data_IF_111322300723
#
_entry.id   IF_111322300723
#
_cell.length_a   1.000
_cell.length_b   1.000
_cell.length_c   1.000
_cell.angle_alpha   90.00
_cell.angle_beta   90.00
_cell.angle_gamma   90.00
#
_symmetry.space_group_name_H-M   'P 1'
#
loop_
_entity.id
_entity.type
_entity.pdbx_description
1 polymer ?
#
# COMPACT_ATOMS: atom_id res chain seq x y z
N UNK A 1 34.92 2.04 -74.43
CA UNK A 1 35.09 3.29 -73.54
C UNK A 1 33.72 4.29 -73.79
N UNK A 2 33.43 4.34 -75.24
CA UNK A 2 32.26 4.77 -75.43
C UNK A 2 31.03 4.60 -74.50
N UNK A 3 30.44 3.43 -74.49
CA UNK A 3 29.37 2.70 -73.69
C UNK A 3 29.56 3.39 -72.04
N UNK A 4 30.24 3.68 -71.52
CA UNK A 4 30.01 3.84 -70.42
C UNK A 4 30.53 5.64 -70.13
N UNK A 5 31.16 6.11 -71.12
CA UNK A 5 30.65 7.78 -71.15
C UNK A 5 29.57 7.94 -71.12
N UNK A 6 28.20 7.57 -72.53
CA UNK A 6 27.43 7.58 -72.72
C UNK A 6 26.60 7.65 -71.17
N UNK A 7 26.92 6.00 -70.49
CA UNK A 7 26.56 6.31 -68.93
C UNK A 7 25.92 6.80 -67.80
N UNK A 8 27.49 7.71 -67.58
CA UNK A 8 27.88 8.52 -67.39
C UNK A 8 26.98 10.01 -67.58
N UNK A 9 27.13 10.20 -68.66
CA UNK A 9 26.42 11.42 -69.32
C UNK A 9 25.04 11.40 -69.13
N UNK A 10 24.17 10.02 -69.06
CA UNK A 10 23.08 9.66 -68.84
C UNK A 10 22.34 9.96 -67.30
N UNK A 11 22.90 9.65 -66.47
CA UNK A 11 23.37 9.70 -65.27
C UNK A 11 23.53 10.83 -64.73
N UNK A 12 24.67 11.95 -65.01
CA UNK A 12 24.51 13.27 -64.97
C UNK A 12 23.26 13.94 -65.27
N UNK A 13 22.76 13.54 -66.52
CA UNK A 13 21.65 14.45 -67.20
C UNK A 13 19.74 14.11 -66.22
N UNK A 14 20.20 12.98 -65.79
CA UNK A 14 19.42 12.28 -64.90
C UNK A 14 19.15 13.20 -63.16
N UNK A 15 20.16 13.61 -63.26
CA UNK A 15 20.73 14.51 -62.04
C UNK A 15 20.45 15.72 -62.26
N UNK A 16 20.53 16.58 -63.39
CA UNK A 16 20.55 17.90 -63.74
C UNK A 16 19.16 18.37 -63.70
N UNK A 17 18.22 17.26 -63.96
CA UNK A 17 16.80 17.78 -64.78
C UNK A 17 15.93 17.22 -63.40
N UNK A 18 16.24 17.79 -62.15
CA UNK A 18 15.26 18.40 -61.30
C UNK A 18 14.98 19.92 -61.56
N UNK A 19 13.87 20.18 -62.09
CA UNK A 19 13.27 21.47 -62.12
C UNK A 19 12.93 22.07 -60.72
N UNK A 20 13.61 23.52 -59.93
CA UNK A 20 13.62 23.76 -59.04
C UNK A 20 12.49 24.20 -58.72
N UNK A 21 11.94 23.72 -57.42
CA UNK A 21 10.43 24.28 -57.28
C UNK A 21 10.36 25.60 -56.67
N UNK A 22 9.84 26.60 -57.15
CA UNK A 22 9.62 27.47 -56.19
C UNK A 22 8.55 27.80 -55.54
N UNK A 23 8.85 27.63 -54.36
CA UNK A 23 8.12 27.64 -52.81
C UNK A 23 9.13 28.90 -52.16
N UNK A 24 8.13 29.67 -51.32
CA UNK A 24 8.61 30.14 -50.54
C UNK A 24 8.97 29.63 -48.95
N UNK A 25 7.87 28.60 -48.44
CA UNK A 25 8.36 27.92 -47.30
C UNK A 25 8.33 26.48 -47.80
N UNK A 26 8.64 25.78 -47.34
CA UNK A 26 8.72 24.14 -47.47
C UNK A 26 7.78 23.73 -46.54
N UNK A 27 7.43 22.43 -47.14
CA UNK A 27 5.98 21.93 -46.70
C UNK A 27 6.40 21.42 -45.11
N UNK A 28 5.43 21.62 -43.97
CA UNK A 28 5.64 21.26 -42.70
C UNK A 28 5.76 20.02 -42.66
N UNK A 29 6.46 20.02 -41.40
CA UNK A 29 7.00 18.22 -41.24
C UNK A 29 5.64 17.60 -40.32
N UNK A 30 5.69 16.29 -39.67
CA UNK A 30 4.36 15.71 -39.54
C UNK A 30 4.07 16.55 -37.87
N UNK A 31 3.06 17.05 -37.29
CA UNK A 31 2.90 17.28 -36.27
C UNK A 31 3.26 19.18 -35.91
N UNK A 32 3.48 19.92 -37.43
CA UNK A 32 3.10 21.04 -36.68
C UNK A 32 2.16 22.01 -38.16
N UNK A 33 1.44 22.64 -37.45
CA UNK A 33 0.80 23.55 -38.16
C UNK A 33 1.55 24.66 -38.75
N UNK A 34 0.87 25.21 -40.18
CA UNK A 34 1.19 26.39 -40.60
C UNK A 34 0.74 27.59 -39.67
N UNK A 35 1.56 28.74 -39.56
CA UNK A 35 1.37 30.16 -39.25
C UNK A 35 1.59 31.43 -40.72
N UNK A 36 0.48 32.16 -40.49
CA UNK A 36 0.44 33.24 -41.28
C UNK A 36 1.74 33.67 -40.79
N UNK A 37 2.76 34.21 -41.62
CA UNK A 37 3.46 35.46 -41.31
C UNK A 37 3.02 36.88 -41.89
N UNK A 38 2.79 37.19 -40.99
CA UNK A 38 1.97 38.63 -40.85
C UNK A 38 2.73 39.97 -41.72
N UNK A 39 1.87 40.24 -42.99
CA UNK A 39 2.64 41.33 -43.54
C UNK A 39 3.08 40.70 -45.69
N UNK A 40 3.44 38.83 -45.02
CA UNK A 40 3.66 38.03 -46.48
C UNK A 40 2.33 37.79 -47.42
N UNK A 41 2.52 36.74 -48.39
CA UNK A 41 2.20 35.85 -49.10
C UNK A 41 1.41 35.53 -48.19
N UNK A 42 0.36 34.72 -48.68
CA UNK A 42 -0.44 33.39 -48.14
C UNK A 42 0.79 32.09 -48.46
N UNK A 43 1.50 31.79 -49.40
CA UNK A 43 2.25 30.80 -50.12
C UNK A 43 3.93 30.81 -48.65
N UNK A 44 4.15 31.88 -47.85
CA UNK A 44 5.00 32.33 -47.05
C UNK A 44 4.13 31.80 -45.53
N UNK A 45 4.95 31.26 -44.98
CA UNK A 45 4.05 31.18 -43.90
C UNK A 45 5.45 30.16 -42.98
N UNK A 46 5.15 30.01 -41.40
CA UNK A 46 5.93 29.34 -40.58
C UNK A 46 5.30 28.10 -40.03
N UNK A 47 6.31 26.91 -39.85
CA UNK A 47 5.77 25.81 -39.19
C UNK A 47 5.64 25.92 -37.83
N UNK A 48 4.83 25.94 -36.87
CA UNK A 48 4.49 25.81 -35.79
C UNK A 48 4.07 24.75 -34.95
N UNK A 49 5.07 23.85 -33.89
CA UNK A 49 4.22 22.75 -33.17
C UNK A 49 3.10 22.39 -32.33
N UNK A 50 1.96 21.96 -33.00
CA UNK A 50 0.78 21.43 -32.19
C UNK A 50 1.39 21.36 -30.79
N UNK A 51 0.23 21.92 -29.84
CA UNK A 51 0.46 21.99 -28.35
C UNK A 51 0.66 20.31 -28.09
N UNK A 52 0.49 20.44 -26.48
CA UNK A 52 0.89 18.89 -26.25
C UNK A 52 -0.86 18.50 -25.77
N UNK A 53 -0.74 17.09 -26.31
CA UNK A 53 -2.59 16.75 -26.25
C UNK A 53 -3.74 17.27 -27.31
N UNK A 54 -2.54 17.68 -28.71
CA UNK A 54 -2.80 18.18 -29.54
C UNK A 54 -2.39 17.57 -31.14
N UNK A 55 -3.27 17.41 -31.96
CA UNK A 55 -2.55 16.47 -33.18
C UNK A 55 -2.80 17.61 -34.09
N UNK A 56 -2.16 17.71 -35.25
CA UNK A 56 -2.65 17.91 -36.36
C UNK A 56 -3.81 17.71 -37.12
N UNK A 57 -4.93 19.09 -38.04
CA UNK A 57 -5.98 18.36 -37.81
C UNK A 57 -6.20 18.39 -39.67
N UNK A 58 -6.14 17.10 -39.94
CA UNK A 58 -6.11 16.20 -41.03
C UNK A 58 -6.93 16.91 -41.84
N UNK A 59 -7.90 17.38 -41.44
CA UNK A 59 -8.91 18.04 -42.98
C UNK A 59 -8.21 20.00 -43.32
N UNK A 60 -7.23 20.35 -42.31
CA UNK A 60 -6.64 21.13 -42.09
C UNK A 60 -5.19 21.97 -41.79
N UNK A 61 -4.52 22.37 -42.60
CA UNK A 61 -2.79 22.01 -41.92
C UNK A 61 -2.78 22.91 -40.98
N UNK A 62 -3.45 24.13 -40.82
CA UNK A 62 -3.15 25.59 -40.24
C UNK A 62 -3.92 25.22 -38.55
N UNK A 63 -4.39 24.37 -38.39
CA UNK A 63 -5.02 23.92 -37.25
C UNK A 63 -4.80 22.73 -36.29
N UNK A 64 -4.93 22.90 -34.80
CA UNK A 64 -4.24 21.95 -34.40
C UNK A 64 -5.62 21.12 -33.82
N UNK A 65 -5.83 19.96 -33.50
CA UNK A 65 -7.03 19.16 -32.83
C UNK A 65 -6.55 18.70 -31.57
N UNK A 66 -7.40 19.79 -30.45
CA UNK A 66 -7.14 18.23 -29.14
C UNK A 66 -7.62 16.82 -29.22
N UNK A 67 -7.25 15.68 -29.47
CA UNK A 67 -7.43 14.78 -29.09
C UNK A 67 -8.38 14.39 -27.99
N UNK A 68 -9.47 13.07 -28.21
CA UNK A 68 -10.51 13.06 -27.43
C UNK A 68 -9.89 12.79 -25.78
N UNK A 69 -10.89 12.17 -24.66
CA UNK A 69 -10.17 12.68 -23.27
C UNK A 69 -9.61 11.12 -23.03
N UNK A 70 -10.01 10.16 -23.79
CA UNK A 70 -9.36 8.64 -23.67
C UNK A 70 -8.51 8.22 -24.84
N UNK A 71 -7.94 9.44 -25.46
CA UNK A 71 -6.90 9.02 -26.13
C UNK A 71 -5.84 10.33 -26.13
N UNK A 72 -4.28 9.91 -26.73
CA UNK A 72 -3.29 10.78 -26.69
C UNK A 72 -2.97 10.76 -27.85
N UNK A 73 -2.02 12.02 -28.50
CA UNK A 73 -1.53 12.17 -29.77
C UNK A 73 -0.26 11.24 -29.62
N UNK A 74 0.05 10.44 -30.51
CA UNK A 74 1.27 9.72 -30.82
C UNK A 74 2.47 10.51 -31.04
N UNK A 75 3.98 10.05 -30.84
CA UNK A 75 5.21 10.41 -30.84
C UNK A 75 5.41 11.59 -32.23
N UNK A 76 4.39 11.50 -33.10
CA UNK A 76 4.58 12.50 -34.75
C UNK A 76 3.51 13.37 -34.41
N UNK A 77 2.54 12.92 -33.40
CA UNK A 77 0.96 14.12 -33.38
C UNK A 77 0.61 13.64 -34.26
N UNK A 78 0.07 12.85 -35.18
CA UNK A 78 -0.48 12.32 -36.57
C UNK A 78 -1.96 11.72 -35.95
N UNK A 79 -1.85 11.07 -35.03
CA UNK A 79 -3.24 10.60 -34.37
C UNK A 79 -3.24 10.22 -33.09
N UNK A 80 -4.63 10.47 -32.67
CA UNK A 80 -4.87 9.97 -31.53
C UNK A 80 -4.90 8.39 -31.40
N UNK A 81 -4.32 8.20 -30.41
CA UNK A 81 -3.67 6.39 -29.65
C UNK A 81 -4.16 6.29 -28.59
N UNK A 82 -5.41 5.35 -28.30
CA UNK A 82 -5.35 5.20 -26.53
C UNK A 82 -4.85 5.55 -25.92
N UNK A 83 -4.89 6.03 -24.62
CA UNK A 83 -3.76 5.96 -23.33
C UNK A 83 -3.67 4.98 -23.17
N UNK A 84 -1.85 4.60 -22.48
CA UNK A 84 -1.91 3.27 -21.64
C UNK A 84 -2.87 3.14 -20.47
N UNK A 85 -3.32 2.05 -20.21
CA UNK A 85 -3.80 1.94 -18.67
C UNK A 85 -3.05 1.57 -17.37
N UNK A 86 -2.40 2.37 -16.67
CA UNK A 86 -1.70 1.94 -15.54
C UNK A 86 -2.55 1.56 -14.01
N UNK A 87 -2.19 0.23 -14.01
CA UNK A 87 -2.61 -0.43 -12.78
C UNK A 87 -0.81 -1.32 -12.02
N UNK A 88 -0.92 -1.43 -11.03
CA UNK A 88 -0.16 -2.77 -10.02
C UNK A 88 -0.31 -4.12 -10.27
N UNK A 89 0.54 -4.07 -11.93
CA UNK A 89 0.66 -5.65 -12.21
C UNK A 89 1.27 -6.61 -11.56
N UNK A 90 0.55 -8.01 -11.70
CA UNK A 90 1.26 -9.09 -10.79
C UNK A 90 2.34 -9.27 -11.94
N UNK A 91 2.39 -9.07 -13.42
CA UNK A 91 3.22 -9.33 -14.35
C UNK A 91 4.50 -8.40 -14.44
N UNK A 92 4.21 -7.22 -13.64
CA UNK A 92 5.74 -6.31 -13.21
C UNK A 92 6.50 -7.05 -11.86
N UNK A 93 7.28 -6.26 -11.91
CA UNK A 93 9.11 -6.88 -10.98
C UNK A 93 7.91 -6.57 -9.94
N UNK A 94 7.73 -5.17 -9.45
CA UNK A 94 7.42 -4.75 -8.07
C UNK A 94 6.03 -5.21 -7.62
N UNK A 95 5.15 -5.53 -8.43
CA UNK A 95 3.73 -6.45 -8.14
C UNK A 95 3.97 -7.66 -7.69
N UNK A 96 4.72 -8.63 -8.19
CA UNK A 96 5.22 -10.13 -8.46
C UNK A 96 5.88 -10.00 -6.80
N UNK A 97 6.59 -8.78 -7.03
CA UNK A 97 7.39 -9.47 -5.58
C UNK A 97 7.00 -9.01 -4.40
N UNK A 98 6.30 -8.17 -4.35
CA UNK A 98 5.40 -7.85 -3.46
C UNK A 98 4.24 -8.78 -2.55
N UNK A 99 3.71 -9.45 -3.89
CA UNK A 99 2.81 -10.69 -3.53
C UNK A 99 3.59 -11.82 -3.03
N UNK A 100 4.60 -11.87 -3.66
CA UNK A 100 6.11 -13.27 -3.04
C UNK A 100 5.88 -12.98 -1.68
N UNK A 101 6.18 -11.64 -1.56
CA UNK A 101 6.69 -11.37 0.04
C UNK A 101 5.45 -11.54 0.84
N UNK A 102 4.23 -11.19 -0.13
CA UNK A 102 2.96 -10.89 1.36
C UNK A 102 2.49 -12.82 1.78
N UNK A 103 2.83 -13.90 0.35
CA UNK A 103 2.53 -14.79 0.79
C UNK A 103 3.66 -16.18 1.55
N UNK A 104 4.90 -15.40 1.31
CA UNK A 104 6.14 -16.00 2.02
C UNK A 104 6.03 -15.88 3.42
N UNK A 105 5.04 -14.30 4.02
CA UNK A 105 4.64 -13.65 5.42
C UNK A 105 3.73 -14.85 5.72
N UNK A 106 2.64 -14.91 5.40
CA UNK A 106 1.59 -15.68 5.31
C UNK A 106 1.94 -17.03 5.83
N UNK A 107 2.81 -18.08 5.29
CA UNK A 107 3.05 -18.93 5.26
C UNK A 107 4.09 -19.06 6.41
N UNK A 108 5.13 -18.10 6.45
CA UNK A 108 5.27 -18.01 7.80
C UNK A 108 4.40 -18.23 9.41
N UNK A 109 3.54 -17.07 9.14
CA UNK A 109 2.59 -17.00 10.24
C UNK A 109 2.10 -17.99 10.45
N UNK A 110 1.33 -18.79 9.34
CA UNK A 110 0.47 -20.10 9.67
C UNK A 110 1.85 -20.98 10.30
N UNK A 111 3.20 -20.92 10.46
CA UNK A 111 4.03 -21.66 10.55
C UNK A 111 3.94 -21.82 12.28
N UNK A 112 4.16 -20.49 12.85
CA UNK A 112 4.30 -19.67 13.84
C UNK A 112 2.84 -20.46 14.67
N UNK A 113 1.95 -19.91 13.92
CA UNK A 113 0.71 -20.53 14.38
C UNK A 113 0.45 -22.32 14.50
N UNK A 114 0.69 -23.02 13.60
CA UNK A 114 1.28 -24.37 13.81
C UNK A 114 1.76 -24.67 15.31
N UNK A 115 3.09 -24.14 15.27
CA UNK A 115 3.94 -24.38 16.49
C UNK A 115 3.21 -24.07 17.81
N UNK A 116 2.74 -23.18 17.59
CA UNK A 116 1.78 -22.65 19.14
C UNK A 116 1.07 -23.66 19.36
N UNK A 117 0.45 -23.72 18.60
CA UNK A 117 -0.60 -25.19 18.45
C UNK A 117 -0.47 -26.24 19.24
N UNK A 118 0.75 -26.80 18.85
CA UNK A 118 1.53 -27.90 19.02
C UNK A 118 2.20 -28.01 20.34
N UNK A 119 2.73 -26.37 20.86
CA UNK A 119 2.87 -26.42 21.75
C UNK A 119 2.39 -25.56 23.18
N UNK A 120 0.69 -25.97 22.41
CA UNK A 120 -0.02 -25.15 23.53
C UNK A 120 0.01 -25.77 24.85
N UNK A 121 0.66 -26.62 25.34
CA UNK A 121 0.72 -26.97 27.03
C UNK A 121 2.05 -26.76 27.45
N UNK A 122 2.54 -25.57 26.51
CA UNK A 122 4.31 -25.41 27.09
C UNK A 122 4.12 -23.98 28.26
N UNK A 123 4.34 -23.40 29.27
CA UNK A 123 4.44 -22.89 30.20
C UNK A 123 4.52 -21.47 29.43
N UNK A 124 5.71 -20.99 28.36
CA UNK A 124 5.56 -19.89 27.58
C UNK A 124 4.14 -19.33 27.29
N UNK A 125 3.82 -20.62 26.66
CA UNK A 125 2.09 -20.39 25.60
C UNK A 125 0.91 -20.14 26.31
N UNK A 126 0.92 -21.22 27.90
CA UNK A 126 -0.06 -20.75 28.81
C UNK A 126 -0.11 -19.55 29.11
N UNK A 127 0.65 -18.67 29.53
CA UNK A 127 1.33 -17.36 30.28
C UNK A 127 0.95 -16.28 29.09
N UNK A 128 0.92 -16.69 28.02
CA UNK A 128 0.81 -16.03 27.18
C UNK A 128 -0.59 -15.21 26.12
N UNK A 129 -1.50 -15.96 27.08
CA UNK A 129 -3.03 -15.92 26.63
C UNK A 129 -3.11 -16.69 25.45
N UNK A 130 -3.42 -17.93 25.24
CA UNK A 130 -3.39 -18.58 24.17
C UNK A 130 -4.59 -18.00 22.84
N UNK A 131 -5.38 -17.59 23.75
CA UNK A 131 -7.33 -16.60 23.08
C UNK A 131 -6.55 -16.24 21.75
N UNK A 132 -5.76 -14.95 22.67
CA UNK A 132 -5.55 -13.72 21.87
C UNK A 132 -4.06 -13.86 20.92
N UNK A 133 -3.30 -14.67 21.23
CA UNK A 133 -2.14 -14.64 20.36
C UNK A 133 -2.43 -16.04 19.34
N UNK A 134 -3.56 -16.32 19.35
CA UNK A 134 -4.19 -16.93 18.24
C UNK A 134 -5.09 -16.00 17.21
N UNK A 135 -5.78 -15.58 18.06
CA UNK A 135 -6.37 -14.28 17.48
C UNK A 135 -5.24 -13.45 16.57
N UNK A 136 -4.31 -12.89 16.96
CA UNK A 136 -3.56 -12.20 16.82
C UNK A 136 -2.74 -13.17 15.41
N UNK A 137 -2.42 -14.07 15.36
CA UNK A 137 -1.82 -14.93 14.47
C UNK A 137 -2.69 -14.87 13.18
N UNK A 138 -3.85 -15.26 13.40
CA UNK A 138 -4.72 -15.46 12.20
C UNK A 138 -5.61 -13.93 11.68
N UNK A 139 -5.20 -13.19 12.43
CA UNK A 139 -5.67 -11.74 11.92
C UNK A 139 -4.21 -11.17 10.86
N UNK A 140 -3.04 -11.27 11.50
CA UNK A 140 -1.57 -11.23 10.46
C UNK A 140 -1.95 -12.12 9.33
N UNK A 141 -1.99 -13.12 9.02
CA UNK A 141 -2.27 -13.97 8.29
C UNK A 141 -3.17 -13.54 7.07
N UNK A 142 -4.70 -13.33 7.47
CA UNK A 142 -5.49 -12.18 6.84
C UNK A 142 -4.76 -10.77 6.18
N UNK A 143 -3.94 -10.32 7.33
CA UNK A 143 -3.30 -8.82 7.05
C UNK A 143 -2.15 -9.18 5.98
N UNK A 144 -1.20 -10.39 6.11
CA UNK A 144 -0.53 -10.31 4.76
C UNK A 144 -1.31 -10.73 3.38
N UNK A 145 -2.19 -11.55 3.62
CA UNK A 145 -3.02 -11.82 2.14
C UNK A 145 -3.99 -10.59 1.64
N UNK A 146 -4.51 -9.48 2.47
CA UNK A 146 -4.96 -8.79 1.99
C UNK A 146 -4.11 -7.30 1.39
N UNK A 147 -2.93 -7.59 1.22
CA UNK A 147 -2.39 -6.98 0.14
C UNK A 147 -2.61 -7.71 -1.64
N UNK A 148 -3.07 -8.59 -1.52
CA UNK A 148 -3.17 -9.48 -2.77
C UNK A 148 -4.35 -8.82 -3.43
N UNK A 149 -5.15 -8.18 -2.76
CA UNK A 149 -6.34 -7.46 -3.15
C UNK A 149 -6.12 -6.03 -3.64
N UNK A 150 -5.06 -5.66 -3.75
CA UNK A 150 -4.54 -4.55 -4.00
C UNK A 150 -3.94 -4.46 -5.28
N UNK A 151 -3.33 -5.80 -5.42
CA UNK A 151 -2.68 -5.85 -6.52
C UNK A 151 -3.53 -6.54 -8.33
N UNK A 152 -3.28 -6.08 -9.20
CA UNK A 152 -4.06 -6.32 -9.96
C UNK A 152 -5.39 -5.16 -11.11
N UNK A 153 -5.83 -5.43 -11.59
CA UNK A 153 -6.63 -4.49 -12.09
C UNK A 153 -7.80 -4.11 -11.19
N UNK A 154 -8.32 -2.62 -10.72
CA UNK A 154 -8.88 -2.49 -10.12
C UNK A 154 -10.44 -2.23 -11.18
N UNK A 155 -11.15 -3.16 -10.33
CA UNK A 155 -12.73 -2.97 -9.99
C UNK A 155 -13.48 -2.80 -8.93
N UNK A 156 -14.79 -2.53 -9.41
CA UNK A 156 -16.03 -1.72 -8.19
C UNK A 156 -15.89 -2.19 -6.86
N UNK A 157 -15.94 -4.20 -7.10
CA UNK A 157 -15.66 -4.48 -5.98
C UNK A 157 -14.83 -4.93 -5.08
N UNK A 158 -13.81 -4.99 -5.92
CA UNK A 158 -12.07 -4.79 -5.48
C UNK A 158 -11.64 -3.57 -4.17
N UNK A 159 -12.20 -2.27 -4.99
CA UNK A 159 -12.11 -1.08 -4.51
C UNK A 159 -12.82 -1.14 -3.10
N UNK A 160 -13.55 -1.77 -3.42
CA UNK A 160 -14.75 -1.87 -1.86
C UNK A 160 -13.70 -2.95 -0.75
N UNK A 161 -13.91 -3.96 -1.43
CA UNK A 161 -13.24 -5.57 -0.36
C UNK A 161 -11.74 -4.70 0.39
N UNK A 162 -10.75 -4.44 -0.89
CA UNK A 162 -9.67 -3.70 -0.61
C UNK A 162 -9.44 -2.92 0.67
N UNK A 163 -10.19 -2.39 0.81
CA UNK A 163 -10.41 -0.89 2.14
C UNK A 163 -10.80 -1.62 3.24
N UNK A 164 -12.03 -2.16 2.88
CA UNK A 164 -12.78 -2.67 3.82
C UNK A 164 -11.87 -3.43 4.88
N UNK A 165 -11.40 -4.56 3.89
CA UNK A 165 -10.45 -5.73 4.52
C UNK A 165 -9.53 -5.04 5.56
N UNK A 166 -8.78 -4.51 5.18
CA UNK A 166 -7.26 -3.33 5.06
C UNK A 166 -7.68 -3.17 6.56
N UNK A 167 -9.04 -2.16 6.93
CA UNK A 167 -9.31 -1.53 8.17
C UNK A 167 -10.03 -2.40 9.20
N UNK A 168 -10.53 -3.31 8.87
CA UNK A 168 -11.10 -4.43 9.89
C UNK A 168 -10.49 -4.90 10.39
N UNK A 169 -9.43 -5.83 9.48
CA UNK A 169 -8.04 -6.69 9.62
C UNK A 169 -6.83 -5.98 10.73
N UNK A 170 -6.20 -4.87 10.58
CA UNK A 170 -5.80 -3.64 11.55
C UNK A 170 -6.27 -3.31 12.84
N UNK A 171 -7.33 -2.82 12.56
CA UNK A 171 -8.73 -3.02 13.44
C UNK A 171 -8.22 -4.45 14.48
N UNK A 172 -8.65 -5.07 14.21
CA UNK A 172 -8.30 -6.26 14.83
C UNK A 172 -7.27 -6.73 15.26
N UNK A 173 -6.17 -6.50 14.97
CA UNK A 173 -4.63 -6.63 15.15
C UNK A 173 -4.23 -5.61 16.46
N UNK A 174 -4.58 -4.66 16.24
CA UNK A 174 -4.43 -3.52 17.37
C UNK A 174 -5.35 -3.62 18.57
N UNK A 175 -6.81 -4.29 18.07
CA UNK A 175 -7.45 -4.40 19.67
C UNK A 175 -7.33 -5.34 20.42
N UNK A 176 -6.79 -6.34 19.00
CA UNK A 176 -6.07 -7.87 20.35
C UNK A 176 -5.15 -7.31 21.02
N UNK A 177 -4.13 -6.60 20.57
CA UNK A 177 -2.51 -5.88 21.01
C UNK A 177 -3.02 -5.39 22.67
N UNK A 178 -4.12 -4.46 21.94
CA UNK A 178 -4.43 -3.42 23.32
C UNK A 178 -5.06 -4.25 24.16
N UNK A 179 -6.01 -5.52 24.10
CA UNK A 179 -6.32 -6.42 25.02
C UNK A 179 -5.34 -7.40 25.94
N UNK A 180 -4.33 -7.77 24.91
CA UNK A 180 -3.46 -8.21 25.40
C UNK A 180 -2.68 -7.55 26.51
N UNK A 181 -2.49 -6.28 26.40
CA UNK A 181 -1.53 -4.87 26.99
C UNK A 181 -2.17 -5.15 28.78
N UNK A 182 -3.42 -5.09 28.27
CA UNK A 182 -4.46 -4.60 29.23
C UNK A 182 -4.82 -5.61 30.43
N UNK A 183 -4.54 -7.36 29.37
CA UNK A 183 -4.56 -8.30 30.37
C UNK A 183 -3.47 -8.42 31.61
N UNK A 184 -2.28 -7.81 30.40
CA UNK A 184 -0.60 -8.03 31.46
C UNK A 184 -0.84 -7.52 32.82
N UNK A 185 -1.43 -6.03 32.29
CA UNK A 185 -1.23 -4.98 33.43
C UNK A 185 -2.50 -5.43 34.48
N UNK A 186 -3.83 -6.13 34.12
CA UNK A 186 -4.75 -6.74 35.17
C UNK A 186 -4.21 -7.31 35.92
N UNK A 187 -3.11 -8.24 35.32
CA UNK A 187 -2.93 -9.70 36.20
C UNK A 187 -1.49 -9.31 37.05
N UNK A 188 -0.89 -7.97 37.01
CA UNK A 188 0.22 -7.52 37.79
C UNK A 188 -0.53 -6.88 38.87
N UNK A 189 -1.92 -6.06 38.84
CA UNK A 189 -2.37 -5.18 39.24
C UNK A 189 -2.90 -6.12 40.48
N UNK A 190 -3.53 -7.79 39.89
CA UNK A 190 -4.04 -7.99 40.79
C UNK A 190 -3.17 -8.60 42.09
N UNK A 191 -1.83 -8.72 41.61
CA UNK A 191 -0.84 -9.32 42.90
C UNK A 191 -0.20 -8.29 44.02
N UNK A 192 -0.66 -6.82 43.34
CA UNK A 192 -0.67 -5.47 44.19
C UNK A 192 -1.50 -5.23 45.38
N UNK A 193 -1.64 -5.41 46.66
CA UNK A 193 -2.57 -5.39 47.13
C UNK A 193 -3.63 -3.87 47.87
N UNK A 194 -2.86 -3.17 47.49
CA UNK A 194 -3.08 -1.52 47.24
C UNK A 194 -4.01 -1.27 45.98
N UNK A 195 -4.05 -1.74 44.98
CA UNK A 195 -4.76 -1.05 44.02
C UNK A 195 -5.94 -1.43 43.96
N UNK A 196 -6.44 -0.15 43.67
CA UNK A 196 -8.01 -0.03 43.21
C UNK A 196 -8.73 -0.45 41.88
N UNK A 197 -7.57 -0.96 40.48
CA UNK A 197 -7.95 -1.80 39.69
C UNK A 197 -8.03 -3.02 40.08
N UNK A 198 -8.14 -3.43 41.89
CA UNK A 198 -8.38 -4.84 41.55
C UNK A 198 -9.87 -5.82 40.89
N UNK A 199 -10.61 -4.55 41.59
CA UNK A 199 -11.83 -4.94 41.14
C UNK A 199 -12.07 -4.83 39.24
N UNK A 200 -11.54 -4.50 38.60
CA UNK A 200 -11.73 -4.39 37.24
C UNK A 200 -11.32 -5.47 36.80
N UNK A 201 -10.27 -6.48 37.18
CA UNK A 201 -10.02 -7.84 37.13
C UNK A 201 -11.10 -8.56 36.71
N UNK A 202 -12.09 -8.29 38.10
CA UNK A 202 -13.35 -9.39 38.16
C UNK A 202 -14.48 -9.20 36.91
N UNK A 203 -13.99 -8.04 35.90
CA UNK A 203 -15.58 -7.76 35.18
C UNK A 203 -14.83 -8.52 33.47
N UNK A 204 -13.52 -8.77 33.24
CA UNK A 204 -12.79 -10.19 32.64
C UNK A 204 -12.94 -8.50 31.30
N UNK A 205 -12.43 -7.54 31.13
CA UNK A 205 -12.61 -6.30 30.45
C UNK A 205 -12.05 -6.44 29.34
N UNK A 206 -10.89 -7.07 28.93
CA UNK A 206 -10.32 -7.73 28.10
C UNK A 206 -10.91 -8.43 26.64
N UNK A 207 -11.58 -9.17 27.39
CA UNK A 207 -12.77 -10.28 26.28
C UNK A 207 -13.52 -9.35 25.45
N UNK A 208 -14.15 -8.04 25.98
CA UNK A 208 -14.78 -7.24 25.16
C UNK A 208 -14.20 -6.72 24.48
N UNK A 209 -12.67 -5.89 24.70
CA UNK A 209 -11.91 -4.53 23.99
C UNK A 209 -11.92 -5.12 22.52
N UNK A 210 -11.84 -6.81 21.96
CA UNK A 210 -11.57 -6.55 20.71
C UNK A 210 -12.72 -6.86 20.16
N UNK A 211 -14.01 -7.53 20.40
CA UNK A 211 -15.29 -7.49 19.79
C UNK A 211 -15.86 -6.33 19.75
N UNK A 212 -15.71 -5.10 20.46
CA UNK A 212 -15.97 -4.03 20.33
C UNK A 212 -15.88 -3.02 19.60
N UNK A 213 -14.44 -2.90 19.96
CA UNK A 213 -13.45 -2.35 18.84
C UNK A 213 -13.96 -2.28 17.10
N UNK A 214 -13.82 -4.14 16.84
CA UNK A 214 -13.75 -4.41 15.63
C UNK A 214 -15.58 -4.01 15.07
N UNK A 215 -16.30 -4.21 15.99
CA UNK A 215 -17.96 -3.59 16.01
C UNK A 215 -18.22 -2.24 15.76
N UNK A 216 -16.92 -1.31 16.43
CA UNK A 216 -17.22 0.22 15.82
C UNK A 216 -16.42 0.03 14.13
N UNK A 217 -15.37 -0.45 14.16
CA UNK A 217 -14.73 -0.49 12.88
C UNK A 217 -15.77 -0.83 11.61
N UNK A 218 -16.40 -1.97 11.77
CA UNK A 218 -17.07 -2.63 11.14
C UNK A 218 -18.58 -1.49 10.79
N UNK A 219 -19.00 -0.62 11.90
CA UNK A 219 -20.21 0.46 11.43
C UNK A 219 -19.26 1.05 10.88
N UNK A 220 -18.39 1.88 10.94
CA UNK A 220 -18.05 3.04 10.12
C UNK A 220 -17.53 2.63 8.63
N UNK A 221 -17.40 1.40 8.49
CA UNK A 221 -17.04 0.82 7.05
C UNK A 221 -18.22 0.64 6.42
N UNK A 222 -19.76 0.24 7.11
CA UNK A 222 -21.24 0.15 6.51
C UNK A 222 -21.60 1.50 6.46
N UNK A 223 -21.37 2.25 7.02
CA UNK A 223 -21.85 3.74 6.89
C UNK A 223 -20.90 4.47 5.82
N UNK A 224 -20.08 4.28 5.42
CA UNK A 224 -18.41 4.70 4.51
C UNK A 224 -19.24 3.99 2.64
N UNK A 225 -19.46 2.65 3.17
CA UNK A 225 -19.68 2.18 1.88
C UNK A 225 -21.45 2.61 1.69
N UNK A 226 -22.21 2.80 2.46
CA UNK A 226 -23.61 2.95 2.17
C UNK A 226 -23.91 4.78 1.43
N UNK A 227 -23.06 5.53 2.36
CA UNK A 227 -23.15 6.89 1.61
C UNK A 227 -22.06 7.00 0.33
N UNK A 228 -20.75 6.69 0.28
CA UNK A 228 -19.98 7.01 -0.70
C UNK A 228 -18.97 5.85 -0.72
N UNK A 229 -19.33 4.66 -1.40
CA UNK A 229 -18.77 3.41 -1.38
C UNK A 229 -17.82 3.93 -2.44
N UNK A 230 -16.24 3.11 -2.46
CA UNK A 230 -15.25 3.46 -3.38
C UNK A 230 -15.38 2.56 -4.68
N UNK A 231 -15.11 3.29 -5.45
CA UNK A 231 -15.10 3.02 -7.10
C UNK A 231 -14.05 3.03 -7.97
N UNK A 232 -13.72 2.02 -8.43
CA UNK A 232 -12.89 2.45 -9.85
C UNK A 232 -12.80 3.55 -11.10
N UNK A 233 -12.15 4.80 -11.02
CA UNK A 233 -12.10 6.09 -11.23
C UNK A 233 -10.63 5.83 -12.44
N UNK A 234 -11.50 6.13 -13.28
CA UNK A 234 -10.09 6.59 -14.52
C UNK A 234 -9.66 7.87 -14.78
N UNK A 235 -8.61 7.78 -14.24
CA UNK A 235 -7.85 9.59 -13.66
C UNK A 235 -6.84 9.93 -14.71
N UNK A 236 -7.40 10.59 -16.01
CA UNK A 236 -6.70 11.49 -17.06
C UNK A 236 -6.17 12.54 -16.68
N UNK A 237 -5.68 12.96 -15.75
CA UNK A 237 -5.19 14.12 -14.97
C UNK A 237 -4.39 13.89 -14.37
N UNK A 238 -4.34 12.33 -13.79
CA UNK A 238 -2.70 12.38 -13.12
C UNK A 238 -1.08 12.16 -13.90
N UNK A 239 -1.37 11.79 -14.91
CA UNK A 239 -0.47 11.44 -15.67
C UNK A 239 -0.67 11.84 -17.45
N UNK A 240 0.81 13.13 -18.06
CA UNK A 240 0.38 13.41 -19.12
C UNK A 240 0.13 12.17 -20.04
N UNK A 241 -0.63 11.62 -20.84
CA UNK A 241 -0.19 10.31 -22.05
C UNK A 241 -0.73 9.28 -20.87
N UNK A 242 -1.26 9.18 -20.03
CA UNK A 242 -1.71 7.74 -19.58
C UNK A 242 -3.01 8.11 -18.48
N UNK A 243 -3.43 6.85 -18.94
CA UNK A 243 -5.10 6.68 -18.01
C UNK A 243 -4.72 5.87 -16.39
N UNK A 244 -4.45 6.42 -15.53
CA UNK A 244 -4.42 5.18 -13.95
C UNK A 244 -5.89 4.99 -14.00
N UNK A 245 -5.73 3.72 -13.66
CA UNK A 245 -6.76 3.30 -12.97
C UNK A 245 -6.26 3.11 -11.81
N UNK A 246 -7.00 3.67 -11.13
CA UNK A 246 -7.52 4.08 -9.10
C UNK A 246 -8.63 3.31 -8.95
N UNK A 247 -8.74 3.44 -7.22
CA UNK A 247 -9.99 3.56 -6.74
C UNK A 247 -10.02 4.60 -6.40
N UNK A 248 -11.35 5.35 -6.28
CA UNK A 248 -11.76 6.96 -5.96
C UNK A 248 -12.10 5.97 -4.45
N UNK A 249 -12.06 6.43 -3.10
CA UNK A 249 -12.03 6.29 -2.05
C UNK A 249 -14.13 6.75 -1.79
N UNK A 250 -14.86 7.62 -3.09
CA UNK A 250 -15.42 7.97 -2.75
C UNK A 250 -15.89 9.48 -1.44
N UNK A 251 -15.45 9.33 -0.23
CA UNK A 251 -15.52 10.33 0.68
C UNK A 251 -14.30 10.19 1.39
N UNK A 252 -13.62 11.39 0.65
CA UNK A 252 -12.18 12.07 1.66
C UNK A 252 -12.89 11.65 2.93
N UNK A 253 -13.78 12.25 3.55
CA UNK A 253 -14.19 12.61 4.91
C UNK A 253 -14.52 10.98 5.53
N UNK A 254 -15.14 10.12 5.15
CA UNK A 254 -15.41 9.42 5.64
C UNK A 254 -14.35 8.20 5.58
N UNK A 255 -13.78 8.27 4.77
CA UNK A 255 -12.22 7.65 4.51
C UNK A 255 -11.38 7.87 5.29
N UNK A 256 -11.16 9.17 5.71
CA UNK A 256 -10.26 10.06 7.04
C UNK A 256 -11.06 9.10 8.47
N UNK A 257 -12.21 9.04 8.44
CA UNK A 257 -12.57 8.92 9.80
C UNK A 257 -12.79 7.58 10.28
N UNK A 258 -12.40 6.13 8.92
CA UNK A 258 -12.23 5.43 9.08
C UNK A 258 -10.53 5.06 9.42
N UNK A 259 -9.72 5.59 9.01
CA UNK A 259 -8.42 5.40 9.39
C UNK A 259 -8.23 6.44 10.63
N UNK A 260 -8.83 7.23 10.92
CA UNK A 260 -8.60 8.29 12.15
C UNK A 260 -8.97 7.17 13.39
N UNK A 261 -10.10 6.44 13.03
CA UNK A 261 -10.40 5.40 14.63
C UNK A 261 -9.06 4.80 14.60
N UNK A 262 -8.65 4.08 13.44
CA UNK A 262 -7.57 2.89 13.48
C UNK A 262 -6.23 3.75 14.23
N UNK A 263 -6.18 4.91 13.69
CA UNK A 263 -4.87 6.07 13.95
C UNK A 263 -5.35 6.43 15.52
N UNK A 264 -6.42 6.27 16.23
CA UNK A 264 -7.01 6.16 17.67
C UNK A 264 -6.87 5.23 18.39
N UNK A 265 -7.17 3.87 17.88
CA UNK A 265 -6.94 3.21 18.47
C UNK A 265 -5.66 2.41 18.61
N UNK A 266 -4.50 2.89 17.37
CA UNK A 266 -3.46 2.37 17.60
C UNK A 266 -2.17 3.61 18.56
N UNK A 267 -2.98 4.70 19.01
CA UNK A 267 -2.63 5.56 19.79
C UNK A 267 -2.70 5.20 21.39
N UNK A 268 -3.88 4.99 21.60
CA UNK A 268 -4.36 4.33 22.88
C UNK A 268 -3.21 2.99 22.98
N UNK A 269 -3.32 2.07 21.83
CA UNK A 269 -2.29 0.62 22.41
C UNK A 269 -0.86 1.10 22.59
N UNK A 270 -0.46 1.84 21.84
CA UNK A 270 1.23 2.51 21.94
C UNK A 270 0.98 2.99 23.41
N UNK A 271 0.30 3.97 24.09
CA UNK A 271 -0.02 4.46 25.55
C UNK A 271 0.57 3.53 26.50
N UNK A 272 -1.16 3.05 26.25
CA UNK A 272 -0.71 1.51 27.08
C UNK A 272 0.22 0.86 27.29
N UNK A 273 0.93 0.23 25.87
CA UNK A 273 2.03 -0.42 26.19
C UNK A 273 3.37 0.43 26.13
N UNK A 274 3.54 1.76 26.15
CA UNK A 274 4.18 2.32 27.00
C UNK A 274 4.52 2.27 28.46
N UNK A 275 3.39 2.30 28.87
CA UNK A 275 2.79 1.96 30.34
C UNK A 275 3.68 1.00 30.84
N UNK A 276 2.97 -0.14 30.16
CA UNK A 276 3.74 -1.68 30.45
C UNK A 276 5.22 -1.85 30.60
N UNK A 277 5.50 -1.29 29.85
CA UNK A 277 7.21 -1.35 29.68
C UNK A 277 7.87 -2.04 30.99
N UNK A 278 7.90 -1.52 31.93
CA UNK A 278 8.25 -1.05 33.31
C UNK A 278 7.64 -2.26 34.63
N UNK A 279 6.83 -3.07 33.43
CA UNK A 279 6.00 -4.50 33.91
C UNK A 279 7.33 -5.29 34.44
N UNK A 280 7.52 -5.77 35.16
CA UNK A 280 8.16 -7.17 35.52
C UNK A 280 7.50 -8.12 34.87
N UNK A 281 7.38 -8.38 33.34
CA UNK A 281 6.64 -9.76 32.65
C UNK A 281 7.86 -10.79 32.46
N UNK A 282 7.24 -11.81 32.72
CA UNK A 282 7.89 -13.15 32.23
C UNK A 282 8.24 -12.81 30.96
N UNK A 283 9.83 -13.07 30.96
CA UNK A 283 10.32 -12.79 29.38
C UNK A 283 10.69 -11.54 28.58
N UNK A 284 9.96 -10.72 29.30
CA UNK A 284 10.72 -8.96 28.41
C UNK A 284 9.31 -8.92 27.89
N UNK A 285 8.12 -9.46 27.88
CA UNK A 285 6.89 -9.43 26.97
C UNK A 285 6.50 -7.97 26.92
N UNK A 286 6.11 -7.30 27.56
CA UNK A 286 5.95 -5.78 27.61
C UNK A 286 6.54 -5.29 26.91
N UNK A 287 8.11 -5.42 26.67
CA UNK A 287 8.83 -4.26 26.29
C UNK A 287 8.58 -4.75 24.11
N UNK A 288 8.58 -6.25 24.13
CA UNK A 288 8.59 -6.36 22.74
C UNK A 288 7.71 -6.42 22.16
N UNK A 289 6.08 -5.79 22.86
CA UNK A 289 5.17 -5.13 22.75
C UNK A 289 4.86 -3.56 22.00
N UNK A 290 5.76 -3.20 23.36
CA UNK A 290 5.88 -1.72 23.14
C UNK A 290 6.52 -1.56 21.39
N UNK A 291 7.77 -2.25 21.78
CA UNK A 291 8.50 -2.17 20.58
C UNK A 291 7.83 -2.82 19.14
N UNK A 292 7.02 -3.55 19.12
CA UNK A 292 6.17 -3.51 18.13
C UNK A 292 5.38 -2.40 17.41
N UNK A 293 4.70 -2.04 18.23
CA UNK A 293 3.31 -1.21 18.57
C UNK A 293 4.33 0.30 18.51
N UNK A 294 5.43 1.07 18.60
CA UNK A 294 6.89 1.82 17.48
C UNK A 294 6.47 1.98 16.59
N UNK A 295 7.06 0.26 16.03
CA UNK A 295 7.47 0.30 14.68
C UNK A 295 6.03 0.59 13.40
N UNK A 296 5.03 -0.42 14.09
CA UNK A 296 3.77 0.00 13.78
C UNK A 296 3.16 1.32 13.47
N UNK A 297 3.46 2.13 14.63
CA UNK A 297 2.89 3.74 14.64
C UNK A 297 3.58 4.42 13.17
N UNK A 298 4.96 3.99 13.40
CA UNK A 298 6.42 4.26 12.43
C UNK A 298 5.63 4.47 11.42
N UNK A 299 5.51 2.68 11.01
CA UNK A 299 5.38 2.72 9.44
C UNK A 299 3.91 4.04 8.85
N UNK A 300 3.23 4.16 9.93
CA UNK A 300 1.75 4.71 9.23
C UNK A 300 1.94 6.18 9.43
N UNK A 301 2.57 6.82 10.36
CA UNK A 301 3.08 8.14 10.58
C UNK A 301 3.76 8.72 9.12
N UNK A 302 5.31 8.08 8.91
CA UNK A 302 5.34 7.69 7.25
C UNK A 302 4.82 7.61 6.29
N UNK A 303 4.11 6.60 6.32
CA UNK A 303 2.79 6.52 5.33
C UNK A 303 2.07 7.43 4.59
N UNK A 304 1.77 8.59 5.41
CA UNK A 304 0.90 9.93 5.04
C UNK A 304 1.56 10.67 4.70
N UNK A 305 2.36 11.09 5.06
CA UNK A 305 3.55 11.94 3.67
C UNK A 305 3.53 11.37 2.59
N UNK A 306 4.01 10.06 2.76
CA UNK A 306 4.26 9.15 1.23
C UNK A 306 3.25 8.82 0.18
N UNK A 307 1.75 8.43 1.24
CA UNK A 307 0.86 8.42 0.25
C UNK A 307 0.38 9.90 -0.94
N UNK A 308 0.56 11.47 0.41
CA UNK A 308 0.27 12.30 -0.33
C UNK A 308 1.19 13.07 -1.36
N UNK A 309 2.41 12.19 -1.54
CA UNK A 309 3.60 12.78 -2.44
C UNK A 309 3.62 11.88 -3.52
N UNK A 310 2.98 10.64 -3.83
CA UNK A 310 2.88 9.75 -4.44
C UNK A 310 1.52 9.86 -5.63
N UNK A 311 1.72 9.21 -6.71
CA UNK A 311 0.74 9.24 -7.50
C UNK A 311 0.54 7.90 -8.21
N UNK A 312 -0.92 7.59 -8.79
CA UNK A 312 -1.15 6.12 -9.33
C UNK A 312 -0.31 5.15 -8.60
N UNK A 313 0.06 4.10 -9.23
CA UNK A 313 0.43 2.82 -9.05
C UNK A 313 1.39 2.62 -7.99
N UNK A 314 1.89 3.73 -7.96
CA UNK A 314 2.81 3.78 -6.45
C UNK A 314 2.70 4.12 -5.15
N UNK A 315 1.61 4.46 -5.29
CA UNK A 315 0.44 5.01 -4.58
C UNK A 315 0.10 3.53 -4.01
N UNK A 316 -0.34 2.66 -4.76
CA UNK A 316 -0.54 1.56 -3.93
C UNK A 316 0.21 0.60 -3.29
N UNK A 317 1.39 0.29 -4.20
CA UNK A 317 2.52 -0.18 -3.68
C UNK A 317 3.13 0.46 -2.29
N UNK A 318 2.76 1.94 -1.66
CA UNK A 318 3.33 2.43 -1.01
C UNK A 318 2.41 1.61 0.40
N UNK A 319 1.13 1.89 0.23
CA UNK A 319 -0.36 1.12 1.08
C UNK A 319 0.39 -0.25 1.42
N UNK A 320 0.81 -1.12 0.30
CA UNK A 320 0.88 -2.29 0.66
C UNK A 320 2.05 -2.74 1.53
N UNK A 321 3.38 -1.47 1.18
CA UNK A 321 4.43 -1.99 1.54
C UNK A 321 4.19 -1.87 3.48
N UNK A 322 3.40 -0.49 3.50
CA UNK A 322 2.89 -0.20 4.67
C UNK A 322 2.17 -1.44 5.19
N UNK A 323 1.08 -1.98 4.88
CA UNK A 323 0.90 -3.29 5.53
C UNK A 323 1.35 -4.10 5.92
N UNK A 324 2.09 -4.81 4.55
CA UNK A 324 3.13 -5.65 4.94
C UNK A 324 4.35 -5.85 6.01
N UNK A 325 5.29 -4.14 6.16
CA UNK A 325 5.87 -3.70 6.95
C UNK A 325 5.48 -4.04 8.39
N UNK A 326 4.03 -2.99 8.92
CA UNK A 326 3.79 -3.09 9.55
C UNK A 326 3.05 -4.33 10.45
N UNK A 327 2.21 -5.48 9.60
CA UNK A 327 2.21 -6.84 10.40
C UNK A 327 3.49 -7.70 10.34
N UNK A 328 4.94 -7.70 9.62
CA UNK A 328 5.86 -8.36 10.04
C UNK A 328 6.50 -7.75 11.43
N UNK A 329 6.42 -6.47 11.29
CA UNK A 329 6.68 -5.81 12.87
C UNK A 329 6.26 -6.41 13.75
N UNK A 330 4.98 -6.55 13.96
CA UNK A 330 3.90 -7.22 14.80
C UNK A 330 4.61 -8.69 15.27
N UNK A 331 4.65 -9.40 13.90
CA UNK A 331 4.89 -10.88 13.38
C UNK A 331 6.17 -11.33 14.25
N UNK A 332 7.38 -9.89 14.00
CA UNK A 332 8.92 -10.57 14.15
C UNK A 332 8.83 -10.26 15.90
N UNK A 333 8.36 -8.71 16.16
CA UNK A 333 8.69 -8.63 17.42
C UNK A 333 7.78 -9.39 18.59
N UNK A 334 6.95 -9.41 18.32
CA UNK A 334 5.99 -10.75 19.40
C UNK A 334 6.17 -11.67 19.15
N UNK A 335 6.52 -12.58 18.43
CA UNK A 335 6.75 -13.97 18.28
C UNK A 335 8.16 -14.44 17.74
N UNK A 336 8.63 -14.15 17.49
CA UNK A 336 10.58 -14.29 17.30
C UNK A 336 10.98 -14.75 18.34
N UNK A 337 11.04 -13.86 19.54
CA UNK A 337 11.66 -14.14 20.87
C UNK A 337 10.97 -15.20 21.70
N UNK A 338 9.96 -15.52 21.09
CA UNK A 338 9.12 -16.57 21.51
C UNK A 338 9.29 -17.98 20.92
N UNK A 339 9.45 -18.02 19.86
CA UNK A 339 9.71 -19.00 18.72
C UNK A 339 11.11 -19.48 19.15
N UNK A 340 12.15 -18.70 19.26
CA UNK A 340 13.55 -18.81 19.62
C UNK A 340 13.62 -19.60 20.95
N UNK A 341 12.63 -19.46 22.04
CA UNK A 341 12.77 -19.73 23.19
C UNK A 341 12.31 -21.37 22.88
N UNK A 342 11.02 -21.83 22.19
CA UNK A 342 10.59 -23.07 22.44
C UNK A 342 11.27 -23.67 21.11
N UNK A 343 12.19 -23.48 20.12
CA UNK A 343 12.72 -24.23 19.69
C UNK A 343 14.09 -24.53 19.93
N UNK A 344 15.05 -23.52 20.45
CA UNK A 344 16.44 -23.72 20.73
C UNK A 344 17.09 -23.53 21.78
N UNK A 345 15.80 -23.12 23.25
CA UNK A 345 15.85 -23.08 24.53
C UNK A 345 14.77 -23.42 25.08
N UNK A 346 14.61 -24.68 24.98
CA UNK A 346 13.47 -25.64 25.90
C UNK A 346 13.56 -25.77 27.24
N UNK A 347 14.79 -25.75 27.73
CA UNK A 347 14.99 -25.54 29.42
C UNK A 347 14.27 -24.05 29.83
N UNK A 348 14.66 -23.17 29.26
CA UNK A 348 14.14 -21.75 30.09
C UNK A 348 12.46 -22.30 29.85
N UNK A 349 11.83 -22.97 29.23
CA UNK A 349 10.13 -23.10 29.21
C UNK A 349 9.53 -24.13 29.97
N UNK A 350 10.62 -24.51 31.26
CA UNK A 350 10.03 -25.39 32.22
C UNK A 350 9.46 -24.71 33.28
N UNK A 351 8.21 -25.58 33.98
CA UNK A 351 7.92 -24.65 34.91
C UNK A 351 8.85 -24.25 35.91
N UNK A 352 9.34 -25.02 36.40
CA UNK A 352 10.43 -25.22 37.59
C UNK A 352 11.50 -23.88 37.19
N UNK A 353 11.98 -23.71 36.23
CA UNK A 353 12.81 -22.19 35.90
C UNK A 353 12.29 -21.12 35.95
N UNK A 354 10.64 -21.07 35.75
CA UNK A 354 9.75 -19.59 36.02
C UNK A 354 9.71 -19.78 37.09
N UNK A 355 9.29 -20.82 38.18
CA UNK A 355 9.12 -20.82 39.24
C UNK A 355 10.43 -20.32 39.86
N UNK A 356 11.45 -20.58 39.91
CA UNK A 356 12.79 -20.41 40.47
C UNK A 356 12.93 -18.62 40.27
N UNK A 357 12.50 -18.78 38.90
CA UNK A 357 13.34 -17.13 38.48
C UNK A 357 11.90 -15.81 38.89
N UNK A 358 10.69 -16.33 39.22
CA UNK A 358 9.86 -15.21 39.78
C UNK A 358 10.55 -15.47 41.15
N UNK A 359 10.44 -16.58 41.96
CA UNK A 359 11.52 -15.97 43.27
C UNK A 359 12.21 -15.43 43.51
N UNK A 360 13.30 -15.36 42.77
CA UNK A 360 14.32 -14.51 42.69
C UNK A 360 13.62 -12.66 42.60
N UNK A 361 12.84 -12.84 41.30
CA UNK A 361 12.79 -11.09 41.56
C UNK A 361 11.44 -10.64 42.64
N UNK A 362 10.86 -11.31 43.31
CA UNK A 362 10.49 -11.08 45.26
C UNK A 362 11.12 -10.56 46.10
N UNK A 363 12.63 -11.01 46.01
CA UNK A 363 13.52 -10.87 46.86
C UNK A 363 14.37 -9.77 46.73
N UNK A 364 14.19 -8.94 46.04
CA UNK A 364 15.10 -7.50 45.36
C UNK A 364 13.69 -6.85 45.55
#
# INVERSE_FOLDING_TARGET
>A
MEAISMFILAVLMLELQRIPVSVCSDPCSKGYRRAAIQGQKICCFDCLPCSEGEILNPKDDTECLKCPADKWPDSRKEECLPKLIQFLSYEETLGSALACISVLFCLLTFSVFCLFIIKRNTPIVKANNRDLSYLLLISLMFGFMCSLAFIGRPNRIMCMIRQVMFAVIFSLCVSTILAKTITVIMIFSATNPNSKLKTLVGFRIPIYIVPVCAMVQIILCIVWLAQAAPFAESNMAAEIGIIVIECNEGSRVLFACVLGYMGLLASISLFVAFLARKLPDTFNETKFITFSMLVFASVWVTFIPAYLSTMGKQTVAVEIFAILSSSAGLLVCIFFPKCYIILLHPEMNSREYITRRNGKNQEI
#
